data_IF_459301525309
#
_entry.id   IF_459301525309
#
_cell.length_a   1.000
_cell.length_b   1.000
_cell.length_c   1.000
_cell.angle_alpha   90.00
_cell.angle_beta   90.00
_cell.angle_gamma   90.00
#
_symmetry.space_group_name_H-M   'P 1'
#
loop_
_entity.id
_entity.type
_entity.pdbx_description
1 polymer ?
#
# COMPACT_ATOMS: atom_id res chain seq x y z
N UNK A 1 -2.49 25.30 16.20
CA UNK A 1 -3.17 25.06 17.07
C UNK A 1 -2.84 23.79 18.01
N UNK A 2 -2.96 24.23 19.17
CA UNK A 2 -2.45 23.03 20.20
C UNK A 2 -3.86 22.81 20.80
N UNK A 3 -4.51 21.59 20.91
CA UNK A 3 -6.00 21.40 21.42
C UNK A 3 -5.65 20.86 22.91
N UNK A 4 -6.75 20.49 23.70
CA UNK A 4 -6.55 21.00 25.23
C UNK A 4 -5.94 18.99 25.79
N UNK A 5 -6.37 18.27 24.87
CA UNK A 5 -5.94 16.87 24.61
C UNK A 5 -4.19 16.76 24.11
N UNK A 6 -3.49 17.90 23.90
CA UNK A 6 -2.11 18.22 23.88
C UNK A 6 -2.10 17.79 21.97
N UNK A 7 -3.11 17.33 21.15
CA UNK A 7 -2.79 17.35 20.14
C UNK A 7 -2.56 18.89 19.41
N UNK A 8 -1.59 18.42 18.27
CA UNK A 8 -0.98 19.64 17.68
C UNK A 8 -1.74 19.58 16.38
N UNK A 9 -1.98 20.77 15.55
CA UNK A 9 -2.47 20.85 14.07
C UNK A 9 -1.64 21.98 13.70
N UNK A 10 -1.35 21.99 12.27
CA UNK A 10 -0.51 22.66 11.54
C UNK A 10 -1.07 22.86 10.26
N UNK A 11 -1.04 23.84 9.86
CA UNK A 11 -1.86 24.11 8.14
C UNK A 11 -0.74 24.44 7.12
N UNK A 12 -0.19 24.12 6.54
CA UNK A 12 0.44 24.07 5.44
C UNK A 12 0.07 24.97 4.23
N UNK A 13 0.18 26.15 3.69
CA UNK A 13 -1.58 27.15 3.25
C UNK A 13 -0.58 26.81 1.86
N UNK A 14 0.64 26.30 1.04
CA UNK A 14 1.05 26.68 -0.20
C UNK A 14 1.28 25.38 -0.54
N UNK A 15 0.93 24.13 0.02
CA UNK A 15 0.97 22.84 -0.14
C UNK A 15 -0.76 22.58 -0.02
N UNK A 16 -1.44 23.33 0.54
CA UNK A 16 -2.58 22.74 1.33
C UNK A 16 -2.69 21.33 1.90
N UNK A 17 -1.64 21.57 3.23
CA UNK A 17 -1.64 20.38 3.69
C UNK A 17 -2.21 20.72 5.18
N UNK A 18 -2.85 19.70 5.55
CA UNK A 18 -2.76 20.06 7.34
C UNK A 18 -2.22 18.66 7.78
N UNK A 19 -1.18 19.22 9.09
CA UNK A 19 -0.56 17.94 9.75
C UNK A 19 -1.09 17.91 11.14
N UNK A 20 -1.70 16.65 11.81
CA UNK A 20 -2.44 16.82 13.34
C UNK A 20 -0.99 15.88 13.78
N UNK A 21 -0.34 16.37 15.07
CA UNK A 21 0.31 15.52 15.96
C UNK A 21 -0.27 14.64 16.82
N UNK A 22 -0.18 13.80 17.09
CA UNK A 22 -0.97 12.99 18.69
C UNK A 22 -0.14 12.82 19.54
N UNK A 23 -0.42 13.24 21.05
CA UNK A 23 0.67 12.75 21.72
C UNK A 23 1.43 11.36 21.64
N UNK A 24 0.85 10.24 21.50
CA UNK A 24 1.38 9.44 21.07
C UNK A 24 2.24 8.59 20.04
N UNK A 25 3.08 9.83 19.58
CA UNK A 25 3.96 10.09 18.46
C UNK A 25 2.97 9.75 16.88
N UNK A 26 1.82 9.64 16.81
CA UNK A 26 0.97 9.60 15.37
C UNK A 26 1.10 10.88 15.00
N UNK A 27 1.56 10.91 13.35
CA UNK A 27 1.05 12.02 12.72
C UNK A 27 0.22 11.69 11.57
N UNK A 28 -0.54 13.03 11.19
CA UNK A 28 -1.77 12.64 10.15
C UNK A 28 -1.81 13.79 9.27
N UNK A 29 -1.74 13.34 7.96
CA UNK A 29 -1.44 13.97 7.42
C UNK A 29 -2.70 14.51 6.44
N UNK A 30 -3.38 15.46 6.10
CA UNK A 30 -4.55 15.39 5.31
C UNK A 30 -3.95 16.60 4.13
N UNK A 31 -3.91 15.81 2.73
CA UNK A 31 -3.83 16.63 1.48
C UNK A 31 -4.94 17.19 0.85
N UNK A 32 -4.81 18.24 0.21
CA UNK A 32 -5.49 18.80 -0.62
C UNK A 32 -6.18 17.89 -2.08
N UNK A 33 -5.67 16.98 -2.36
CA UNK A 33 -6.52 16.19 -3.38
C UNK A 33 -7.02 14.84 -2.88
N UNK A 34 -7.29 14.88 -1.64
CA UNK A 34 -8.14 13.86 -0.62
C UNK A 34 -7.35 12.71 0.23
N UNK A 35 -6.01 12.98 -0.76
CA UNK A 35 -4.96 12.19 0.40
C UNK A 35 -4.97 11.93 1.92
N UNK A 36 -4.89 10.65 2.70
CA UNK A 36 -4.82 10.80 3.94
C UNK A 36 -3.54 10.01 4.31
N UNK A 37 -2.97 10.32 5.02
CA UNK A 37 -1.75 9.40 5.60
C UNK A 37 -1.61 9.71 7.36
N UNK A 38 -1.20 8.51 7.64
CA UNK A 38 -1.12 8.29 8.74
C UNK A 38 0.38 7.34 9.21
N UNK A 39 1.14 8.09 9.58
CA UNK A 39 2.52 8.06 9.95
C UNK A 39 2.43 7.40 11.82
N UNK A 40 2.55 6.20 12.30
CA UNK A 40 3.00 5.65 13.58
C UNK A 40 4.35 6.07 13.86
N UNK A 41 4.34 5.87 15.40
CA UNK A 41 5.88 5.86 15.91
C UNK A 41 6.52 5.19 15.68
N UNK A 42 5.99 3.89 15.49
CA UNK A 42 7.30 2.51 14.79
C UNK A 42 7.75 2.63 13.29
N UNK A 43 7.33 3.87 12.42
CA UNK A 43 7.44 4.31 11.40
C UNK A 43 6.76 3.01 10.36
N UNK A 44 5.86 2.72 10.37
CA UNK A 44 4.60 1.86 9.67
C UNK A 44 3.89 3.30 9.35
N UNK A 45 3.59 3.12 8.09
CA UNK A 45 2.96 4.38 7.56
C UNK A 45 1.44 3.71 6.89
N UNK A 46 -0.13 4.46 6.85
CA UNK A 46 -1.17 3.81 6.52
C UNK A 46 -1.41 5.06 5.74
N UNK A 47 -2.17 4.83 3.90
CA UNK A 47 -2.27 5.77 3.11
C UNK A 47 -3.42 5.38 2.32
N UNK A 48 -4.36 6.35 2.24
CA UNK A 48 -5.90 6.18 1.78
C UNK A 48 -5.58 7.09 0.64
N UNK A 49 -5.80 6.55 -0.76
CA UNK A 49 -5.70 7.49 -1.88
C UNK A 49 -7.24 7.89 -2.11
N UNK A 50 -7.42 9.33 -3.19
CA UNK A 50 -8.90 9.37 -3.21
C UNK A 50 -9.56 8.73 -4.66
N UNK A 51 -8.76 7.34 -4.84
CA UNK A 51 -9.58 6.65 -6.06
C UNK A 51 -10.08 5.53 -4.61
N UNK A 52 -9.78 5.59 -3.60
CA UNK A 52 -9.92 4.38 -3.07
C UNK A 52 -9.17 3.42 -2.56
N UNK A 53 -7.70 3.57 -3.01
CA UNK A 53 -6.69 2.80 -2.97
C UNK A 53 -6.09 2.79 -1.45
N UNK A 54 -5.96 2.00 -0.26
CA UNK A 54 -5.57 1.70 0.79
C UNK A 54 -4.10 1.29 0.84
N UNK A 55 -3.03 2.05 1.23
CA UNK A 55 -1.45 1.42 0.88
C UNK A 55 -1.17 1.32 2.47
N UNK A 56 -0.32 0.35 3.30
CA UNK A 56 0.72 0.01 4.04
C UNK A 56 1.90 -0.11 3.97
N UNK A 57 2.31 0.74 4.25
CA UNK A 57 4.07 1.03 4.69
C UNK A 57 4.60 0.02 6.02
N UNK A 58 5.41 -0.89 5.91
CA UNK A 58 5.67 -1.35 7.54
C UNK A 58 7.07 -0.90 7.32
N UNK A 59 7.64 -0.68 8.47
CA UNK A 59 9.28 -0.78 8.92
C UNK A 59 9.83 -1.39 8.30
N UNK A 60 9.27 -3.29 8.76
CA UNK A 60 10.49 -3.93 8.07
C UNK A 60 10.81 -3.97 6.07
N UNK A 61 9.87 -2.58 5.73
CA UNK A 61 10.73 -2.43 4.07
C UNK A 61 8.77 -2.92 3.19
N UNK A 62 8.25 -4.10 4.19
CA UNK A 62 6.98 -4.50 3.18
C UNK A 62 5.77 -3.87 2.94
N UNK A 63 5.09 -3.76 2.08
CA UNK A 63 4.08 -2.84 1.41
C UNK A 63 3.30 -4.07 0.81
N UNK A 64 2.28 -3.14 1.78
CA UNK A 64 0.16 -3.66 1.55
C UNK A 64 -0.18 -3.08 0.00
N UNK A 65 -1.14 -3.13 -0.58
CA UNK A 65 -2.00 -2.25 -0.97
C UNK A 65 -3.17 -2.64 -1.63
N UNK A 66 -4.25 -2.48 -0.74
CA UNK A 66 -6.17 -2.97 -1.16
C UNK A 66 -6.54 -1.68 -2.32
N UNK A 67 -6.57 -2.05 -3.57
CA UNK A 67 -7.24 -1.62 -4.60
C UNK A 67 -8.86 -1.38 -4.52
N UNK A 68 -9.39 -0.31 -5.64
CA UNK A 68 -11.13 -0.10 -4.90
C UNK A 68 -11.93 -1.51 -5.78
N UNK A 69 -10.85 -2.34 -6.21
CA UNK A 69 -11.74 -3.48 -7.00
C UNK A 69 -11.61 -4.46 -6.50
N UNK A 70 -10.70 -4.41 -5.30
CA UNK A 70 -10.50 -5.83 -4.30
C UNK A 70 -9.41 -6.82 -4.27
N UNK A 71 -8.29 -6.38 -5.96
CA UNK A 71 -7.01 -6.83 -5.73
C UNK A 71 -6.13 -6.61 -4.42
N UNK A 72 -5.73 -7.40 -3.48
CA UNK A 72 -4.80 -7.23 -3.06
C UNK A 72 -3.00 -7.58 -3.32
N UNK A 73 -2.40 -6.62 -2.86
CA UNK A 73 -1.29 -6.00 -3.26
C UNK A 73 0.00 -6.35 -2.40
N UNK A 74 0.70 -7.39 -2.32
CA UNK A 74 1.89 -7.41 -1.60
C UNK A 74 3.44 -7.28 -1.83
N UNK A 75 4.51 -6.22 -1.63
CA UNK A 75 5.43 -5.98 -2.29
C UNK A 75 6.53 -6.46 -0.87
N UNK A 76 7.21 -7.49 -0.89
CA UNK A 76 7.97 -8.35 0.30
C UNK A 76 9.46 -6.54 0.11
N UNK A 77 9.91 -7.39 0.73
CA UNK A 77 11.55 -6.77 1.29
C UNK A 77 12.41 -7.23 0.18
N UNK A 78 12.13 -8.27 -0.38
CA UNK A 78 12.99 -8.87 -1.46
C UNK A 78 12.78 -7.90 -3.16
N UNK A 79 11.52 -7.07 -3.07
CA UNK A 79 10.75 -6.78 -4.29
C UNK A 79 10.09 -7.84 -4.93
N UNK A 80 9.87 -9.04 -4.27
CA UNK A 80 8.66 -9.82 -5.12
C UNK A 80 7.32 -8.94 -4.31
N UNK A 81 6.30 -9.37 -5.70
CA UNK A 81 5.19 -8.36 -5.85
C UNK A 81 4.06 -9.44 -5.95
N UNK A 82 3.28 -9.48 -5.28
CA UNK A 82 1.91 -11.08 -4.97
C UNK A 82 0.54 -10.17 -5.50
N UNK A 83 0.06 -10.56 -6.70
CA UNK A 83 -1.33 -9.68 -6.09
C UNK A 83 -2.28 -11.02 -6.26
N UNK A 84 -3.41 -10.92 -5.64
CA UNK A 84 -4.41 -11.32 -5.32
C UNK A 84 -5.69 -11.01 -5.61
N UNK A 85 -6.06 -11.40 -6.59
CA UNK A 85 -7.58 -10.91 -6.77
C UNK A 85 -8.22 -11.69 -6.24
N UNK A 86 -9.70 -11.13 -6.38
CA UNK A 86 -11.06 -11.27 -5.19
C UNK A 86 -11.67 -13.09 -5.62
N UNK A 87 -10.80 -13.23 -6.92
CA UNK A 87 -11.42 -14.64 -7.25
C UNK A 87 -10.49 -15.74 -6.64
N UNK A 88 -10.12 -15.31 -6.10
CA UNK A 88 -8.87 -16.16 -5.49
C UNK A 88 -7.55 -16.89 -6.41
N UNK A 89 -7.22 -16.27 -7.50
CA UNK A 89 -6.36 -16.30 -8.52
C UNK A 89 -5.48 -15.36 -8.04
N UNK A 90 -3.84 -15.70 -7.57
CA UNK A 90 -2.66 -15.59 -7.85
C UNK A 90 -1.85 -14.61 -8.58
N UNK A 91 -1.14 -14.33 -8.99
CA UNK A 91 0.33 -13.43 -9.54
C UNK A 91 1.20 -13.07 -8.65
N UNK A 92 2.61 -13.78 -8.81
CA UNK A 92 3.97 -13.44 -7.97
C UNK A 92 4.38 -12.71 -8.99
N UNK A 93 5.28 -11.63 -9.03
CA UNK A 93 6.81 -11.68 -9.96
C UNK A 93 7.64 -11.18 -9.14
N UNK A 94 9.11 -12.61 -9.25
CA UNK A 94 9.75 -12.32 -8.93
C UNK A 94 10.76 -11.49 -9.45
N UNK A 95 11.54 -10.64 -8.84
CA UNK A 95 12.94 -9.70 -9.40
C UNK A 95 13.55 -10.00 -10.02
N UNK A 96 13.61 -11.21 -10.83
CA UNK A 96 14.51 -11.88 -11.67
C UNK A 96 13.92 -11.91 -13.11
N UNK A 97 12.64 -11.31 -12.92
CA UNK A 97 11.66 -11.62 -14.03
C UNK A 97 10.62 -12.59 -13.91
N UNK A 98 10.88 -13.51 -13.66
CA UNK A 98 9.93 -14.74 -13.63
C UNK A 98 8.48 -14.35 -12.62
N UNK A 99 7.61 -14.76 -13.47
CA UNK A 99 5.94 -14.81 -13.37
C UNK A 99 5.55 -16.51 -12.56
N UNK A 100 4.71 -16.16 -11.96
CA UNK A 100 4.68 -17.48 -11.41
C UNK A 100 2.94 -17.23 -10.70
N UNK A 101 2.40 -18.25 -11.27
CA UNK A 101 0.98 -17.78 -11.24
C UNK A 101 -0.14 -19.26 -10.62
N UNK A 102 -1.22 -18.85 -9.75
CA UNK A 102 -1.63 -20.04 -9.12
C UNK A 102 -3.51 -19.41 -9.75
N UNK A 103 -4.39 -20.96 -9.96
CA UNK A 103 -5.71 -20.55 -10.06
C UNK A 103 -6.40 -20.77 -8.52
N UNK A 104 -7.38 -20.19 -8.68
CA UNK A 104 -8.13 -20.30 -7.03
C UNK A 104 -8.40 -21.90 -6.49
N UNK A 105 -8.43 -22.52 -7.57
CA UNK A 105 -8.74 -24.30 -6.99
C UNK A 105 -8.01 -24.97 -6.79
N UNK A 106 -6.25 -24.31 -6.75
CA UNK A 106 -5.42 -25.07 -6.77
C UNK A 106 -4.18 -24.75 -6.07
N UNK A 107 -3.41 -25.63 -5.20
CA UNK A 107 -2.62 -25.23 -3.87
C UNK A 107 -1.20 -25.00 -5.23
N UNK A 108 -0.81 -25.63 -6.22
CA UNK A 108 -0.06 -25.48 -7.42
C UNK A 108 -0.10 -24.25 -8.22
N UNK A 109 1.44 -23.37 -7.88
CA UNK A 109 2.17 -22.56 -8.79
C UNK A 109 2.52 -23.31 -10.53
N UNK A 110 2.50 -22.21 -11.26
CA UNK A 110 2.61 -23.00 -12.60
C UNK A 110 3.67 -21.37 -13.30
N UNK A 111 4.69 -21.38 -13.87
CA UNK A 111 5.39 -20.36 -14.70
C UNK A 111 4.74 -19.88 -15.92
N UNK A 112 4.93 -18.63 -15.83
CA UNK A 112 4.27 -18.32 -17.37
C UNK A 112 5.67 -18.06 -18.12
N UNK A 113 5.50 -19.12 -19.09
CA UNK A 113 6.33 -19.59 -20.43
C UNK A 113 6.15 -17.85 -21.43
N UNK A 114 6.97 -17.29 -21.12
CA UNK A 114 7.32 -16.35 -22.25
C UNK A 114 7.33 -16.88 -23.44
N UNK A 115 6.44 -17.29 -23.75
CA UNK A 115 6.18 -18.01 -25.13
C UNK A 115 5.56 -16.90 -26.05
N UNK A 116 6.14 -16.15 -26.80
CA UNK A 116 6.16 -14.76 -27.60
C UNK A 116 4.95 -15.34 -28.47
N UNK A 117 3.47 -14.95 -28.65
CA UNK A 117 2.77 -15.05 -29.52
C UNK A 117 3.44 -14.77 -30.79
N UNK A 118 4.33 -15.24 -31.49
CA UNK A 118 4.67 -14.71 -32.71
C UNK A 118 3.18 -14.99 -33.91
N UNK A 119 2.76 -14.07 -34.05
CA UNK A 119 1.73 -13.79 -35.21
C UNK A 119 2.49 -12.94 -36.83
#
# INVERSE_FOLDING_TARGET
MILPDQTIIYHFKEQQTTQITLQSGIEIYRFQNGQIEIHKANQDKEIKFPDGTERYIYSNGEQHSLFPDGVFQIIDQNNTKTLEYPNGYKEIYMPDGTVMKQKPESDTYYLENNNEETY
#
